data_IF_127045208914
#
_entry.id   IF_127045208914
#
_cell.length_a   1.000
_cell.length_b   1.000
_cell.length_c   1.000
_cell.angle_alpha   90.00
_cell.angle_beta   90.00
_cell.angle_gamma   90.00
#
_symmetry.space_group_name_H-M   'P 1'
#
loop_
_entity.id
_entity.type
_entity.pdbx_description
1 polymer ?
#
# COMPACT_ATOMS: atom_id res chain seq x y z
N UNK A 1 25.35 -25.92 -1.57
CA UNK A 1 25.00 -25.53 -1.54
C UNK A 1 24.93 -24.10 -1.52
N UNK A 2 25.48 -22.87 -2.68
CA UNK A 2 26.06 -21.65 -2.00
C UNK A 2 24.22 -20.68 -2.59
N UNK A 3 24.20 -20.47 -1.14
CA UNK A 3 22.42 -19.27 -0.66
C UNK A 3 23.70 -18.25 -1.89
N UNK A 4 22.97 -18.02 -3.15
CA UNK A 4 23.16 -16.70 -3.90
C UNK A 4 22.26 -15.85 -2.67
N UNK A 5 22.88 -14.62 -2.38
CA UNK A 5 22.16 -13.99 -1.23
C UNK A 5 21.10 -12.87 -2.27
N UNK A 6 19.70 -13.22 -1.91
CA UNK A 6 18.62 -12.59 -2.58
C UNK A 6 18.83 -11.57 -2.60
N UNK A 7 18.97 -10.29 -3.94
CA UNK A 7 19.20 -9.45 -4.38
C UNK A 7 17.83 -8.30 -3.39
N UNK A 8 17.85 -7.48 -2.67
CA UNK A 8 16.59 -6.83 -1.86
C UNK A 8 16.61 -6.11 -3.32
N UNK A 9 14.86 -5.45 -3.18
CA UNK A 9 14.75 -4.12 -4.70
C UNK A 9 15.18 -3.16 -4.20
N UNK A 10 15.34 -2.65 -3.02
CA UNK A 10 16.43 -1.66 -3.04
C UNK A 10 17.86 -1.55 -3.20
N UNK A 11 18.52 -2.61 -3.60
CA UNK A 11 19.47 -2.87 -3.88
C UNK A 11 19.98 -2.79 -5.43
N UNK A 12 18.78 -2.54 -5.84
CA UNK A 12 18.80 -2.35 -7.52
C UNK A 12 19.22 -1.15 -8.17
N UNK A 13 20.42 -1.04 -9.30
CA UNK A 13 20.63 -0.11 -9.94
C UNK A 13 19.33 0.84 -10.69
N UNK A 14 20.06 2.15 -11.12
CA UNK A 14 19.01 2.34 -12.23
C UNK A 14 19.25 2.11 -13.53
N UNK A 15 20.14 1.01 -14.01
CA UNK A 15 20.25 0.60 -15.23
C UNK A 15 19.38 -1.25 -15.24
N UNK A 16 19.57 -1.59 -13.90
CA UNK A 16 18.69 -2.88 -13.47
C UNK A 16 16.46 -2.43 -13.61
N UNK A 17 16.43 -1.38 -12.77
CA UNK A 17 15.47 -1.37 -13.08
C UNK A 17 15.43 -0.21 -14.40
N UNK A 18 15.89 -0.09 -14.93
CA UNK A 18 15.48 0.86 -16.10
C UNK A 18 15.02 -0.64 -17.34
N UNK A 19 16.07 -1.51 -17.25
CA UNK A 19 16.18 -2.98 -18.32
C UNK A 19 14.39 -3.52 -17.80
N UNK A 20 14.22 -3.78 -16.39
CA UNK A 20 13.44 -4.22 -15.56
C UNK A 20 12.08 -3.75 -16.07
N UNK A 21 11.87 -2.62 -16.40
CA UNK A 21 10.65 -1.56 -17.04
C UNK A 21 10.33 -1.88 -18.41
N UNK A 22 11.44 -1.86 -18.94
CA UNK A 22 11.41 -1.97 -20.69
C UNK A 22 11.29 -3.39 -20.80
N UNK A 23 11.59 -4.34 -20.02
CA UNK A 23 11.50 -5.78 -20.76
C UNK A 23 9.51 -6.23 -20.16
N UNK A 24 9.31 -5.76 -19.20
CA UNK A 24 7.70 -5.60 -18.58
C UNK A 24 6.89 -4.68 -19.40
N UNK A 25 7.28 -3.33 -19.85
CA UNK A 25 6.67 -2.54 -21.15
C UNK A 25 6.59 -3.65 -22.45
N UNK A 26 7.88 -4.10 -22.77
CA UNK A 26 7.71 -5.33 -24.40
C UNK A 26 6.54 -5.92 -24.35
N UNK A 27 6.89 -7.01 -22.69
CA UNK A 27 6.06 -8.54 -22.72
C UNK A 27 4.64 -7.96 -23.05
N UNK A 28 3.99 -7.01 -22.43
CA UNK A 28 2.85 -6.07 -22.41
C UNK A 28 2.55 -5.43 -23.88
N UNK A 29 3.46 -5.14 -24.74
CA UNK A 29 3.33 -4.81 -25.99
C UNK A 29 3.13 -3.50 -25.65
N UNK A 30 3.74 -2.78 -25.37
CA UNK A 30 3.44 -1.06 -25.15
C UNK A 30 5.02 -0.28 -25.09
N UNK A 31 4.92 0.39 -26.06
CA UNK A 31 6.82 0.95 -26.92
C UNK A 31 6.66 1.88 -25.75
N UNK A 32 8.57 2.20 -25.42
CA UNK A 32 8.65 3.10 -24.66
C UNK A 32 8.21 4.17 -25.08
N UNK A 33 8.01 5.07 -26.47
CA UNK A 33 7.70 6.08 -27.15
C UNK A 33 5.78 6.47 -26.79
N UNK A 34 5.38 5.16 -26.42
CA UNK A 34 3.99 4.89 -25.75
C UNK A 34 3.78 5.75 -24.28
N UNK A 35 4.96 5.85 -24.09
CA UNK A 35 4.94 6.44 -22.23
C UNK A 35 5.22 7.98 -22.11
N UNK A 36 3.96 8.68 -22.02
CA UNK A 36 3.75 10.05 -21.63
C UNK A 36 4.93 10.54 -20.50
N UNK A 37 3.88 10.21 -19.13
CA UNK A 37 5.22 10.79 -18.03
C UNK A 37 4.82 9.52 -17.03
N UNK A 38 5.59 9.82 -16.04
CA UNK A 38 5.80 8.64 -14.56
C UNK A 38 5.39 9.74 -13.08
N UNK A 39 4.62 8.89 -12.61
CA UNK A 39 4.14 9.04 -11.28
C UNK A 39 5.05 8.08 -10.00
N UNK A 40 5.72 8.71 -9.14
CA UNK A 40 6.53 7.42 -8.17
C UNK A 40 5.81 8.46 -6.90
N UNK A 41 5.92 7.07 -6.23
CA UNK A 41 5.18 7.11 -4.26
C UNK A 41 6.00 6.31 -4.15
N UNK A 42 7.26 6.81 -3.35
CA UNK A 42 7.66 5.63 -1.84
C UNK A 42 8.92 6.51 -1.12
N UNK A 43 8.58 5.41 -0.13
CA UNK A 43 9.30 5.61 1.12
C UNK A 43 10.33 5.15 1.57
N UNK A 44 11.30 4.67 0.28
CA UNK A 44 12.58 3.61 0.44
C UNK A 44 13.53 5.03 0.02
N UNK A 45 14.62 5.77 0.26
CA UNK A 45 15.09 6.43 -0.12
C UNK A 45 16.37 5.79 -1.53
N UNK A 46 16.61 4.89 -1.07
CA UNK A 46 17.56 4.23 -2.75
C UNK A 46 16.65 3.58 -3.46
N UNK A 47 15.50 3.31 -3.21
CA UNK A 47 14.49 2.41 -4.37
C UNK A 47 14.44 4.19 -5.42
N UNK A 48 14.14 5.04 -4.42
CA UNK A 48 13.62 6.55 -5.38
C UNK A 48 14.72 7.07 -6.26
N UNK A 49 15.96 6.72 -5.33
CA UNK A 49 17.18 7.47 -6.55
C UNK A 49 17.22 6.62 -7.70
N UNK A 50 17.44 5.38 -7.82
CA UNK A 50 17.69 4.27 -8.47
C UNK A 50 16.55 4.55 -9.73
N UNK A 51 15.22 4.40 -9.12
CA UNK A 51 13.94 4.63 -9.78
C UNK A 51 13.79 5.76 -10.58
N UNK A 52 14.32 6.93 -10.05
CA UNK A 52 14.37 8.41 -10.80
C UNK A 52 15.08 8.29 -12.09
N UNK A 53 16.30 7.73 -11.69
CA UNK A 53 17.51 7.76 -12.85
C UNK A 53 17.37 6.60 -13.55
N UNK A 54 16.25 5.39 -13.47
CA UNK A 54 16.02 4.75 -14.61
C UNK A 54 15.13 5.61 -15.87
N UNK A 55 13.95 5.64 -14.72
CA UNK A 55 12.98 6.70 -15.64
C UNK A 55 13.44 8.06 -16.27
N UNK A 56 14.41 8.70 -16.00
CA UNK A 56 14.78 9.85 -17.09
C UNK A 56 16.04 9.25 -17.92
N UNK A 57 16.52 8.05 -17.70
CA UNK A 57 17.81 7.52 -18.22
C UNK A 57 17.55 6.74 -19.44
N UNK A 58 16.22 5.89 -19.18
CA UNK A 58 15.49 5.12 -20.46
C UNK A 58 14.53 5.62 -20.85
N UNK A 59 13.58 6.08 -20.58
CA UNK A 59 12.85 6.77 -21.04
C UNK A 59 12.70 8.66 -21.34
N UNK A 60 13.48 9.04 -21.01
CA UNK A 60 13.55 10.47 -21.12
C UNK A 60 12.99 10.93 -20.22
N UNK A 61 11.74 11.10 -19.44
CA UNK A 61 10.75 11.63 -19.05
C UNK A 61 11.29 11.95 -16.84
N UNK A 62 11.12 12.94 -16.85
CA UNK A 62 11.32 13.87 -15.44
C UNK A 62 9.67 13.28 -14.50
N UNK A 63 9.87 12.06 -13.71
CA UNK A 63 8.98 11.36 -12.94
C UNK A 63 8.29 12.51 -11.96
N UNK A 64 6.95 12.74 -11.84
CA UNK A 64 6.61 13.32 -10.42
C UNK A 64 6.29 11.91 -9.50
N UNK A 65 7.08 13.13 -8.24
CA UNK A 65 7.25 12.56 -6.83
C UNK A 65 6.55 12.91 -6.40
N UNK A 66 5.43 11.56 -5.55
CA UNK A 66 4.72 12.08 -4.58
C UNK A 66 5.37 12.35 -3.22
N UNK A 67 5.60 13.71 -2.63
CA UNK A 67 6.09 14.12 -1.65
C UNK A 67 5.56 15.40 -0.62
N UNK A 68 6.09 15.58 0.29
CA UNK A 68 5.47 16.96 1.73
C UNK A 68 5.09 17.96 0.59
N UNK A 69 4.16 18.27 0.21
CA UNK A 69 3.27 19.19 -0.55
C UNK A 69 2.75 19.20 -1.78
N UNK A 70 3.05 17.75 -2.41
CA UNK A 70 2.27 17.49 -3.75
C UNK A 70 1.11 17.90 -3.18
N UNK A 71 0.05 18.18 -4.13
CA UNK A 71 -1.30 18.23 -4.27
C UNK A 71 -2.36 17.23 -4.59
N UNK A 72 -2.28 16.67 -3.52
CA UNK A 72 -2.90 14.99 -3.40
C UNK A 72 -4.82 15.11 -3.29
N UNK A 73 -5.20 16.16 -2.90
CA UNK A 73 -6.85 16.26 -2.34
C UNK A 73 -7.09 16.23 -1.41
N UNK A 74 -5.90 15.88 -0.32
CA UNK A 74 -6.58 16.05 1.16
C UNK A 74 -5.17 16.89 1.81
N UNK A 75 -5.81 16.81 2.96
CA UNK A 75 -4.80 17.91 4.30
C UNK A 75 -4.24 16.97 5.01
N UNK A 76 -2.65 16.83 4.96
CA UNK A 76 -2.21 15.60 6.14
C UNK A 76 -2.70 17.02 7.54
N UNK A 77 -3.15 16.41 8.80
CA UNK A 77 -3.29 17.64 9.93
C UNK A 77 -2.71 16.66 11.24
N UNK A 78 -2.25 15.59 11.19
CA UNK A 78 -1.58 14.89 12.05
C UNK A 78 -0.40 15.68 12.82
N UNK A 79 0.20 15.36 13.86
CA UNK A 79 1.49 16.03 14.56
C UNK A 79 2.58 16.42 14.16
N UNK A 80 2.57 15.17 13.17
CA UNK A 80 4.60 15.19 12.15
C UNK A 80 3.80 14.60 10.89
N UNK A 81 2.61 15.87 10.09
CA UNK A 81 2.69 16.03 8.67
C UNK A 81 3.14 14.98 7.86
N UNK A 82 4.78 15.32 7.83
CA UNK A 82 6.04 14.63 7.27
C UNK A 82 6.39 13.41 7.58
N UNK A 83 6.16 12.64 8.86
CA UNK A 83 6.26 11.13 8.56
C UNK A 83 5.19 10.52 8.47
N UNK A 84 3.87 10.70 7.70
CA UNK A 84 3.19 9.95 6.59
C UNK A 84 3.53 9.31 5.45
N UNK A 85 4.01 8.09 5.24
CA UNK A 85 3.92 7.83 4.33
C UNK A 85 3.56 8.21 2.84
N UNK A 86 4.47 8.63 1.88
CA UNK A 86 3.53 8.51 0.17
C UNK A 86 2.50 7.90 -0.08
N UNK A 87 2.48 6.47 0.19
CA UNK A 87 1.67 5.20 -0.44
C UNK A 87 0.69 5.66 0.60
N UNK A 88 0.49 5.80 1.97
CA UNK A 88 -0.61 6.20 2.80
C UNK A 88 -1.13 7.28 2.49
N UNK A 89 -0.71 8.29 2.13
CA UNK A 89 -1.09 9.53 1.66
C UNK A 89 -1.78 9.40 -0.08
N UNK A 90 -1.43 8.65 -0.88
CA UNK A 90 -2.03 8.04 -1.82
C UNK A 90 -2.99 7.36 -1.68
N UNK A 91 -3.11 6.45 -0.76
CA UNK A 91 -4.83 5.63 -0.45
C UNK A 91 -5.49 6.40 -0.18
N UNK A 92 -5.15 7.20 1.18
CA UNK A 92 -6.31 7.98 1.52
C UNK A 92 -6.76 9.21 0.65
N UNK A 93 -6.01 9.46 -0.47
CA UNK A 93 -6.28 10.71 -1.11
C UNK A 93 -7.61 9.69 -2.60
N UNK A 94 -6.91 8.63 -2.68
CA UNK A 94 -7.60 7.63 -3.40
C UNK A 94 -9.05 7.19 -2.88
N UNK A 95 -9.36 6.60 -1.80
CA UNK A 95 -10.43 6.55 -1.01
C UNK A 95 -11.37 7.39 -0.88
N UNK A 96 -11.13 9.03 -0.37
CA UNK A 96 -11.62 10.06 -0.29
C UNK A 96 -12.18 10.41 -1.31
N UNK A 97 -11.16 10.29 -2.54
CA UNK A 97 -11.97 10.62 -3.72
C UNK A 97 -13.20 9.76 -4.73
N UNK A 98 -12.52 8.75 -4.27
CA UNK A 98 -13.48 8.01 -5.02
C UNK A 98 -14.66 7.09 -4.00
N UNK A 99 -14.73 7.37 -2.70
CA UNK A 99 -16.37 6.74 -2.03
C UNK A 99 -16.18 7.98 -0.85
N UNK A 100 -15.74 9.02 -1.03
CA UNK A 100 -16.08 9.89 0.01
C UNK A 100 -15.76 9.63 1.50
N UNK A 101 -16.18 10.85 2.41
CA UNK A 101 -15.40 11.07 3.83
C UNK A 101 -16.74 11.17 4.54
N UNK A 102 -16.38 10.64 5.81
CA UNK A 102 -15.93 10.17 6.46
C UNK A 102 -15.35 8.72 5.78
N UNK A 103 -13.61 8.27 5.79
CA UNK A 103 -13.32 7.05 5.20
C UNK A 103 -12.01 6.68 6.21
N UNK A 104 -12.26 5.45 5.98
CA UNK A 104 -11.00 4.49 6.99
C UNK A 104 -10.25 3.76 5.99
N UNK A 105 -9.26 4.27 5.96
CA UNK A 105 -8.60 3.39 4.62
C UNK A 105 -7.19 1.72 5.36
N UNK A 106 -7.44 0.87 5.16
CA UNK A 106 -6.39 0.05 5.35
C UNK A 106 -6.11 -0.22 4.40
N UNK A 107 -4.35 -0.74 4.22
CA UNK A 107 -3.71 -0.90 3.60
C UNK A 107 -2.57 -2.23 4.29
N UNK A 108 -3.16 -3.76 3.34
CA UNK A 108 -2.63 -5.01 4.18
C UNK A 108 -1.25 -5.23 3.18
N UNK A 109 -0.23 -4.68 3.66
CA UNK A 109 1.13 -4.04 2.91
C UNK A 109 2.13 -4.96 3.85
N UNK A 110 3.67 -4.35 4.21
CA UNK A 110 4.87 -4.77 4.77
C UNK A 110 3.99 -4.69 6.13
N UNK A 111 3.59 -3.04 6.84
CA UNK A 111 2.74 -2.91 7.49
C UNK A 111 1.45 -3.00 7.80
N UNK A 112 0.64 -3.17 8.56
CA UNK A 112 -0.99 -2.99 8.11
C UNK A 112 -1.22 -1.73 9.03
N UNK A 113 -1.70 -0.87 8.07
CA UNK A 113 -1.91 0.51 8.21
C UNK A 113 -3.38 0.81 8.29
N UNK A 114 -4.24 1.50 9.27
CA UNK A 114 -5.62 2.08 9.07
C UNK A 114 -5.35 3.61 9.06
N UNK A 115 -6.20 4.10 8.37
CA UNK A 115 -5.47 6.21 7.43
C UNK A 115 -7.03 6.60 7.88
N UNK A 116 -7.40 7.49 9.05
CA UNK A 116 -8.82 7.72 8.48
C UNK A 116 -8.74 9.28 8.45
N UNK A 117 -9.42 9.47 7.57
CA UNK A 117 -9.78 10.71 6.27
C UNK A 117 -11.05 11.57 7.30
N UNK A 118 -11.40 12.55 7.29
CA UNK A 118 -12.33 12.98 7.37
C UNK A 118 -13.28 13.46 6.71
N UNK A 119 -14.81 13.85 6.93
CA UNK A 119 -15.52 14.30 6.16
C UNK A 119 -14.97 15.63 4.68
N UNK A 120 -14.00 16.30 5.40
CA UNK A 120 -13.71 17.45 4.48
C UNK A 120 -12.21 17.06 4.05
N UNK A 121 -11.96 16.20 3.91
CA UNK A 121 -10.71 15.78 3.31
C UNK A 121 -9.23 15.47 3.75
N UNK A 122 -9.67 15.84 5.81
CA UNK A 122 -8.30 15.97 6.39
C UNK A 122 -8.05 14.29 6.76
N UNK A 123 -6.77 14.09 6.79
CA UNK A 123 -5.93 12.94 7.15
C UNK A 123 -5.91 12.68 8.55
N UNK A 124 -6.74 12.50 9.51
CA UNK A 124 -6.60 12.73 11.29
C UNK A 124 -6.00 12.25 12.13
N UNK A 125 -5.90 10.78 11.74
CA UNK A 125 -5.18 9.92 12.34
C UNK A 125 -4.72 8.80 11.80
N UNK A 126 -4.27 7.92 11.86
CA UNK A 126 -3.52 6.39 11.79
C UNK A 126 -2.98 5.72 12.99
N UNK A 127 -3.21 4.43 12.55
CA UNK A 127 -2.46 3.17 13.42
C UNK A 127 -1.90 2.54 12.26
N UNK A 128 -0.51 2.10 13.09
CA UNK A 128 0.25 1.28 12.35
C UNK A 128 0.57 -0.36 13.61
N UNK A 129 0.18 -1.29 12.36
CA UNK A 129 0.43 -2.35 12.77
C UNK A 129 1.75 -3.33 12.49
N UNK A 130 2.37 -4.49 12.52
CA UNK A 130 2.83 -5.32 12.15
C UNK A 130 1.83 -6.07 11.15
N UNK A 131 2.47 -6.22 9.42
CA UNK A 131 1.57 -6.66 8.65
C UNK A 131 1.70 -8.15 8.44
N UNK A 132 0.84 -9.48 8.25
CA UNK A 132 0.52 -10.50 8.52
C UNK A 132 1.89 -11.51 7.96
N UNK A 133 2.43 -10.77 6.73
CA UNK A 133 3.62 -11.40 6.43
C UNK A 133 4.72 -11.30 7.62
N UNK A 134 5.32 -10.11 7.94
CA UNK A 134 5.90 -9.79 9.04
C UNK A 134 6.10 -11.15 10.29
N UNK A 135 4.69 -10.83 10.43
CA UNK A 135 4.25 -11.68 11.49
C UNK A 135 4.60 -13.25 11.44
N UNK A 136 4.62 -13.31 10.23
CA UNK A 136 4.15 -14.97 10.04
C UNK A 136 6.33 -15.21 9.77
N UNK A 137 6.91 -14.12 9.19
CA UNK A 137 8.09 -14.45 9.31
C UNK A 137 8.79 -14.50 10.77
N UNK A 138 8.18 -13.36 11.78
CA UNK A 138 8.74 -13.37 13.20
C UNK A 138 8.97 -14.76 13.71
N UNK A 139 7.75 -15.90 13.32
CA UNK A 139 6.93 -16.46 13.95
C UNK A 139 8.39 -17.83 13.42
N UNK A 140 8.42 -17.95 12.56
CA UNK A 140 9.69 -18.89 11.53
C UNK A 140 11.16 -18.57 11.76
N UNK A 141 11.39 -17.25 11.77
CA UNK A 141 13.05 -17.10 12.37
C UNK A 141 13.21 -16.79 13.44
N UNK A 142 12.36 -16.67 14.05
CA UNK A 142 12.78 -16.63 16.14
C UNK A 142 12.28 -17.65 16.72
N UNK A 143 11.76 -18.65 16.43
CA UNK A 143 11.02 -19.90 16.95
C UNK A 143 12.10 -21.05 16.49
N UNK A 144 12.58 -21.84 17.21
CA UNK A 144 13.62 -22.77 17.27
C UNK A 144 12.40 -24.03 16.25
N UNK A 145 11.50 -24.49 16.07
CA UNK A 145 10.78 -25.12 15.89
C UNK A 145 9.67 -24.77 14.65
N UNK A 146 9.34 -23.62 14.27
CA UNK A 146 8.18 -23.76 13.43
C UNK A 146 8.97 -23.21 12.34
N UNK A 147 8.16 -23.84 11.00
CA UNK A 147 8.69 -24.16 9.82
C UNK A 147 7.99 -22.76 9.07
N UNK A 148 8.79 -22.00 7.82
CA UNK A 148 8.39 -21.65 6.94
C UNK A 148 6.76 -22.16 6.25
N UNK A 149 5.85 -21.11 5.89
CA UNK A 149 4.18 -21.87 5.72
C UNK A 149 4.14 -20.78 5.17
N UNK A 150 3.16 -20.78 3.78
CA UNK A 150 2.15 -20.39 3.70
C UNK A 150 0.99 -19.78 3.82
N UNK A 151 0.65 -18.33 3.74
CA UNK A 151 -0.33 -18.10 4.20
C UNK A 151 -1.87 -18.10 3.14
N UNK A 152 -2.52 -18.81 4.25
CA UNK A 152 -3.53 -18.82 3.76
C UNK A 152 -4.73 -19.47 4.94
N UNK A 153 -6.25 -18.95 5.10
CA UNK A 153 -7.37 -19.85 5.87
C UNK A 153 -7.07 -20.78 5.91
N UNK A 154 -6.77 -21.55 6.97
CA UNK A 154 -7.27 -23.23 7.42
C UNK A 154 -8.92 -23.26 7.08
N UNK A 155 -8.88 -24.34 7.16
CA UNK A 155 -10.43 -24.83 6.95
C UNK A 155 -10.72 -24.50 8.68
N UNK A 156 -10.23 -24.47 10.05
CA UNK A 156 -10.87 -24.67 10.93
C UNK A 156 -10.01 -23.80 11.60
N UNK A 157 -10.56 -22.98 12.76
CA UNK A 157 -9.18 -22.16 13.75
C UNK A 157 -9.02 -23.10 14.97
N UNK A 158 -9.79 -24.22 15.21
CA UNK A 158 -8.72 -25.41 15.92
C UNK A 158 -8.28 -26.40 15.21
N UNK A 159 -7.02 -25.86 14.61
CA UNK A 159 -5.70 -26.45 14.00
C UNK A 159 -5.31 -27.82 15.14
N UNK A 160 -4.86 -28.77 13.97
CA UNK A 160 -4.61 -30.03 14.64
C UNK A 160 -3.41 -29.95 14.24
N UNK A 161 -2.62 -29.33 13.71
CA UNK A 161 -1.04 -29.61 13.36
C UNK A 161 -0.41 -28.28 13.40
N UNK A 162 0.72 -28.50 13.33
CA UNK A 162 1.67 -27.13 13.74
C UNK A 162 1.57 -25.99 12.50
N UNK A 163 1.51 -26.28 11.17
CA UNK A 163 1.50 -25.41 10.03
C UNK A 163 -0.29 -24.91 10.03
N UNK A 164 -1.18 -25.62 10.14
CA UNK A 164 -2.59 -25.05 10.59
C UNK A 164 -2.46 -24.18 11.61
N UNK A 165 -1.83 -24.48 12.70
CA UNK A 165 -2.11 -23.94 13.76
C UNK A 165 -1.54 -22.02 13.78
N UNK A 166 -0.32 -22.47 12.76
CA UNK A 166 0.20 -21.09 12.78
C UNK A 166 -0.75 -20.57 11.78
N UNK A 167 -1.21 -20.98 10.67
CA UNK A 167 -2.26 -20.58 9.57
C UNK A 167 -3.39 -19.67 10.55
N UNK A 168 -3.62 -20.46 10.95
CA UNK A 168 -4.81 -20.12 11.88
C UNK A 168 -4.82 -18.66 12.69
N UNK A 169 -3.86 -19.08 13.64
CA UNK A 169 -3.48 -17.63 14.46
C UNK A 169 -2.40 -16.55 13.89
N UNK A 170 -2.36 -16.40 12.04
CA UNK A 170 -1.98 -15.52 11.67
C UNK A 170 -3.25 -14.71 10.78
N UNK A 171 -4.04 -15.31 10.55
CA UNK A 171 -5.29 -15.25 9.73
C UNK A 171 -6.55 -14.73 10.48
N UNK A 172 -7.06 -15.47 11.62
CA UNK A 172 -8.02 -15.03 12.74
C UNK A 172 -7.43 -14.44 13.49
N UNK A 173 -6.24 -14.03 13.99
CA UNK A 173 -5.67 -12.91 14.50
C UNK A 173 -5.52 -11.78 14.20
N UNK A 174 -5.24 -11.60 12.41
CA UNK A 174 -5.12 -10.95 11.66
C UNK A 174 -6.95 -9.91 11.55
N UNK A 175 -7.72 -10.57 11.57
CA UNK A 175 -9.16 -10.42 11.51
C UNK A 175 -9.33 -9.54 12.40
N UNK A 176 -9.39 -10.71 14.02
CA UNK A 176 -10.08 -9.91 15.09
C UNK A 176 -8.98 -8.51 15.32
N UNK A 177 -7.71 -8.46 14.96
CA UNK A 177 -6.89 -7.24 15.36
C UNK A 177 -7.85 -6.27 14.01
N UNK A 178 -8.06 -6.43 13.32
CA UNK A 178 -8.46 -5.65 11.93
C UNK A 178 -10.20 -5.11 12.73
N UNK A 179 -10.94 -6.19 13.16
CA UNK A 179 -12.18 -5.51 13.60
C UNK A 179 -11.78 -4.89 14.97
N UNK A 180 -11.25 -5.36 15.67
CA UNK A 180 -11.24 -4.70 17.00
C UNK A 180 -10.71 -2.86 16.42
N UNK A 181 -9.52 -2.97 16.23
CA UNK A 181 -8.99 -1.38 15.70
C UNK A 181 -10.09 -0.56 14.76
N UNK A 182 -10.48 -0.79 13.81
CA UNK A 182 -11.24 -0.21 13.00
C UNK A 182 -12.15 0.51 13.90
N UNK A 183 -13.34 -1.00 14.71
CA UNK A 183 -14.67 -0.21 16.17
C UNK A 183 -13.94 0.50 16.47
N UNK A 184 -12.98 0.48 17.17
CA UNK A 184 -12.51 1.37 17.86
C UNK A 184 -11.86 2.85 17.15
N UNK A 185 -11.46 2.97 15.95
CA UNK A 185 -11.09 4.11 15.72
C UNK A 185 -12.13 5.16 15.26
N UNK A 186 -13.28 3.66 14.58
CA UNK A 186 -14.62 4.68 14.30
C UNK A 186 -15.37 5.09 15.39
N UNK A 187 -15.14 4.40 16.71
CA UNK A 187 -16.04 5.32 18.46
C UNK A 187 -15.52 6.31 18.62
N UNK A 188 -14.10 6.32 18.65
CA UNK A 188 -13.14 7.31 18.87
C UNK A 188 -13.27 8.89 18.12
N UNK A 189 -13.60 8.35 17.05
CA UNK A 189 -13.36 9.47 16.04
C UNK A 189 -14.77 9.89 16.05
N UNK A 190 -15.82 9.63 16.43
CA UNK A 190 -17.45 9.93 16.60
C UNK A 190 -17.73 11.06 15.30
N UNK A 191 -17.66 10.65 14.24
CA UNK A 191 -17.64 11.28 12.73
C UNK A 191 -19.18 10.85 11.98
N UNK A 192 -19.87 10.10 12.92
CA UNK A 192 -21.11 8.85 12.17
C UNK A 192 -20.62 8.21 11.03
N UNK A 193 -21.24 7.84 10.64
CA UNK A 193 -20.87 6.81 9.36
C UNK A 193 -19.80 7.01 8.80
N UNK A 194 -18.89 6.14 8.89
CA UNK A 194 -17.41 6.06 8.42
C UNK A 194 -17.40 4.63 7.23
N UNK A 195 -16.73 5.16 6.21
CA UNK A 195 -16.82 3.95 5.46
C UNK A 195 -15.22 3.24 5.23
N UNK A 196 -15.20 1.91 5.23
CA UNK A 196 -14.64 1.30 5.36
C UNK A 196 -13.85 0.73 4.03
N UNK A 197 -12.75 1.24 4.00
CA UNK A 197 -11.97 0.64 2.38
C UNK A 197 -10.58 0.07 2.77
N UNK A 198 -10.71 -1.35 2.35
CA UNK A 198 -9.11 -1.36 2.13
C UNK A 198 -8.45 -2.25 0.79
N UNK A 199 -7.04 -2.61 0.95
CA UNK A 199 -6.01 -2.38 -0.12
C UNK A 199 -5.05 -3.46 0.13
N UNK A 200 -3.96 -3.28 -0.21
CA UNK A 200 -2.74 -4.45 -0.35
C UNK A 200 -3.00 -6.16 -0.37
N UNK A 201 -1.95 -6.07 -1.12
CA UNK A 201 -1.81 -7.81 -1.66
C UNK A 201 -2.35 -8.97 -0.82
N UNK A 202 -2.66 -9.04 0.71
CA UNK A 202 -2.85 -10.14 1.18
C UNK A 202 -4.20 -10.16 1.74
N UNK A 203 -4.62 -8.42 1.48
CA UNK A 203 -6.31 -7.99 2.14
C UNK A 203 -7.30 -8.51 1.65
N UNK A 204 -7.41 -9.07 0.54
CA UNK A 204 -8.75 -10.12 0.10
C UNK A 204 -8.71 -11.22 1.06
N UNK A 205 -7.65 -12.31 1.43
CA UNK A 205 -8.11 -12.89 2.17
C UNK A 205 -8.30 -12.36 4.25
N UNK A 206 -8.21 -11.48 4.47
CA UNK A 206 -8.84 -10.60 5.24
C UNK A 206 -10.56 -9.72 4.94
N UNK A 207 -10.45 -8.95 3.88
CA UNK A 207 -11.82 -8.57 3.66
C UNK A 207 -13.20 -9.74 3.60
N UNK A 208 -12.83 -11.17 2.92
CA UNK A 208 -13.39 -11.45 2.47
C UNK A 208 -13.97 -12.39 4.11
N UNK A 209 -13.33 -12.72 5.28
CA UNK A 209 -14.09 -12.90 6.18
C UNK A 209 -14.58 -12.02 7.47
N UNK A 210 -14.46 -10.74 6.80
CA UNK A 210 -14.69 -9.60 7.84
C UNK A 210 -16.13 -8.85 7.59
N UNK A 211 -17.05 -8.09 8.40
CA UNK A 211 -18.29 -7.69 7.60
C UNK A 211 -17.72 -5.62 7.88
N UNK A 212 -16.91 -5.49 8.76
CA UNK A 212 -16.18 -4.28 9.06
C UNK A 212 -15.19 -3.82 7.73
N UNK A 213 -15.29 -4.42 6.88
CA UNK A 213 -15.11 -3.97 5.69
C UNK A 213 -15.53 -3.39 4.71
N UNK A 214 -16.39 -2.51 4.57
CA UNK A 214 -17.29 -2.18 3.21
C UNK A 214 -16.72 -2.42 1.41
N UNK A 215 -15.68 -2.31 1.29
CA UNK A 215 -14.52 -2.48 -0.03
C UNK A 215 -13.13 -2.77 0.08
N UNK A 216 -13.19 -3.73 -0.64
CA UNK A 216 -11.64 -3.76 -0.88
C UNK A 216 -11.17 -3.71 -2.32
N UNK A 217 -10.44 -2.92 -2.76
CA UNK A 217 -9.82 -2.11 -3.68
C UNK A 217 -8.00 -2.54 -3.35
N UNK A 218 -7.97 -3.41 -4.64
CA UNK A 218 -6.78 -4.48 -5.03
C UNK A 218 -5.60 -3.00 -5.40
N UNK A 219 -6.17 -2.14 -6.41
CA UNK A 219 -5.81 -0.83 -7.11
C UNK A 219 -6.07 0.46 -6.55
N UNK A 220 -6.66 0.54 -5.52
CA UNK A 220 -6.50 1.55 -4.54
C UNK A 220 -5.52 2.30 -5.25
N UNK A 221 -3.96 2.03 -4.58
CA UNK A 221 -3.07 2.68 -4.72
C UNK A 221 -2.66 3.24 -6.06
N UNK A 222 -2.90 2.48 -7.12
CA UNK A 222 -2.81 3.07 -8.61
C UNK A 222 -3.53 3.92 -8.81
N UNK A 223 -4.81 3.57 -8.63
CA UNK A 223 -5.87 4.89 -9.03
C UNK A 223 -5.31 6.36 -8.55
N UNK A 224 -5.29 6.04 -6.84
CA UNK A 224 -4.75 7.36 -6.31
C UNK A 224 -3.34 8.28 -6.92
N UNK A 225 -2.70 7.49 -7.37
CA UNK A 225 -1.51 8.06 -8.02
C UNK A 225 -2.28 8.55 -9.20
N UNK A 226 -2.76 7.96 -10.00
CA UNK A 226 -3.28 8.57 -11.49
C UNK A 226 -4.27 9.62 -10.74
N UNK A 227 -4.83 9.83 -10.09
CA UNK A 227 -5.69 10.83 -9.29
C UNK A 227 -4.71 12.22 -9.49
N UNK A 228 -3.80 11.51 -8.28
CA UNK A 228 -2.52 12.62 -8.20
C UNK A 228 -2.30 13.64 -9.35
N UNK A 229 -1.67 12.70 -10.26
CA UNK A 229 -1.13 12.24 -11.25
C UNK A 229 -1.91 13.68 -12.43
N UNK A 230 -3.15 13.37 -12.57
CA UNK A 230 -4.48 14.49 -13.20
C UNK A 230 -4.58 15.67 -12.49
N UNK A 231 -4.32 15.73 -10.95
CA UNK A 231 -4.55 16.94 -9.60
C UNK A 231 -3.12 17.82 -10.90
N UNK A 232 -1.56 17.40 -10.50
CA UNK A 232 -0.55 17.87 -11.32
C UNK A 232 -1.16 19.08 -12.25
N UNK A 233 -1.28 18.01 -13.51
CA UNK A 233 -1.36 18.18 -15.32
C UNK A 233 -2.26 19.10 -15.44
N UNK A 234 -3.53 19.55 -14.58
CA UNK A 234 -4.95 20.56 -14.62
C UNK A 234 -4.44 21.63 -14.49
N UNK A 235 -2.94 21.74 -13.95
CA UNK A 235 -2.41 23.37 -13.62
C UNK A 235 -1.53 23.59 -14.67
N UNK A 236 -0.66 22.92 -15.51
CA UNK A 236 0.58 23.41 -16.04
C UNK A 236 -0.63 23.76 -17.50
N UNK A 237 -1.54 23.37 -17.75
CA UNK A 237 -2.79 23.80 -18.79
C UNK A 237 -1.87 22.97 -20.61
N UNK A 238 -1.08 21.53 -20.03
CA UNK A 238 -1.23 20.48 -20.79
C UNK A 238 -2.10 19.63 -20.84
N UNK A 239 -3.00 19.87 -20.71
CA UNK A 239 -4.05 19.02 -21.62
C UNK A 239 -4.72 19.72 -23.01
N UNK A 240 -3.51 18.76 -24.01
CA UNK A 240 -3.79 18.40 -25.28
C UNK A 240 -5.35 17.72 -25.21
N UNK A 241 -5.73 18.09 -25.93
CA UNK A 241 -7.38 18.06 -26.68
C UNK A 241 -7.14 16.72 -27.59
#
# INVERSE_FOLDING_TARGET
LHSFPTRRSSDLTSDEYGMLLSNLLEQNKIRHDDIEDAIIASVVPNVMHSLEGAIIKYFGINPIIVEPGTKTGIRVVTENPRQIGADRIVDAAAAYELYGGPVLVLDFGTATTYDLVDKNGAFVSGVTAPGIRISAKALWEDAAKLPEIEIRKPESILAKETISSMQAGLVYGQIGQTEYIVKHMIEEADMGPVKVVATGGLGRIIANETDVIDVYDPNLTLKGMNLIYKKQNRKSGKIRK
#
